data_IF_771256712551
#
_entry.id   IF_771256712551
#
_cell.length_a   1.000
_cell.length_b   1.000
_cell.length_c   1.000
_cell.angle_alpha   90.00
_cell.angle_beta   90.00
_cell.angle_gamma   90.00
#
_symmetry.space_group_name_H-M   'P 1'
#
loop_
_entity.id
_entity.type
_entity.pdbx_description
1 polymer ?
#
# COMPACT_ATOMS: atom_id res chain seq x y z
N UNK A 1 16.30 48.83 48.54
CA UNK A 1 17.03 47.75 48.39
C UNK A 1 17.40 47.70 46.81
N UNK A 2 18.47 47.40 46.68
CA UNK A 2 19.34 46.76 45.25
C UNK A 2 18.76 46.93 43.96
N UNK A 3 19.36 47.78 43.05
CA UNK A 3 20.70 47.90 42.72
C UNK A 3 21.08 46.72 41.36
N UNK A 4 21.39 47.51 39.98
CA UNK A 4 21.87 46.94 38.37
C UNK A 4 21.23 46.78 37.97
N UNK A 5 20.87 47.77 36.69
CA UNK A 5 22.24 48.21 36.04
C UNK A 5 22.93 47.00 35.74
N UNK A 6 23.17 46.51 34.25
CA UNK A 6 24.05 46.31 33.36
C UNK A 6 23.46 46.54 31.77
N UNK A 7 24.90 47.97 31.23
CA UNK A 7 24.70 47.99 29.89
C UNK A 7 25.26 47.04 29.43
N UNK A 8 26.54 47.22 28.08
CA UNK A 8 26.42 47.78 26.98
C UNK A 8 26.61 47.06 25.72
N UNK A 9 26.73 47.92 24.23
CA UNK A 9 27.28 48.42 23.77
C UNK A 9 27.73 46.47 22.22
N UNK A 10 28.21 47.35 21.46
CA UNK A 10 28.32 47.38 20.64
C UNK A 10 27.79 47.31 18.54
N UNK A 11 27.86 48.78 17.59
CA UNK A 11 29.01 48.93 16.88
C UNK A 11 29.52 47.89 16.03
N UNK A 12 29.63 48.31 14.72
CA UNK A 12 29.32 48.99 14.13
C UNK A 12 30.19 48.71 12.60
N UNK A 13 29.79 49.15 11.06
CA UNK A 13 30.41 49.14 9.67
C UNK A 13 30.47 48.12 9.35
N UNK A 14 30.12 47.92 7.75
CA UNK A 14 30.15 48.89 6.65
C UNK A 14 29.85 48.30 5.45
N UNK A 15 29.55 48.74 4.64
CA UNK A 15 29.50 48.10 2.93
C UNK A 15 29.35 46.79 2.80
N UNK A 16 29.08 46.66 1.17
CA UNK A 16 29.19 46.94 0.41
C UNK A 16 28.24 46.55 -0.72
N UNK A 17 28.17 46.87 -1.90
CA UNK A 17 27.95 46.71 -3.67
C UNK A 17 26.60 45.91 -3.17
N UNK A 18 26.16 46.03 -4.75
CA UNK A 18 24.45 45.35 -5.64
C UNK A 18 25.47 44.32 -5.87
N UNK A 19 24.43 43.69 -6.60
CA UNK A 19 24.80 43.42 -7.94
C UNK A 19 23.74 44.25 -9.02
N UNK A 20 23.99 44.39 -10.00
CA UNK A 20 23.15 44.54 -11.31
C UNK A 20 23.68 43.07 -11.78
N UNK A 21 22.47 42.76 -12.75
CA UNK A 21 22.35 41.69 -14.00
C UNK A 21 22.15 40.57 -13.25
N UNK A 22 21.44 39.57 -13.85
CA UNK A 22 21.35 39.13 -15.30
C UNK A 22 20.59 37.82 -15.62
N UNK A 23 20.08 38.55 -16.35
CA UNK A 23 19.16 37.23 -17.57
C UNK A 23 19.83 36.31 -18.07
N UNK A 24 19.52 35.21 -17.35
CA UNK A 24 19.58 33.92 -18.30
C UNK A 24 19.26 32.54 -17.72
N UNK A 25 18.42 32.33 -17.83
CA UNK A 25 18.33 30.57 -18.08
C UNK A 25 18.03 29.52 -16.59
N UNK A 26 16.68 29.45 -16.27
CA UNK A 26 16.58 28.27 -15.39
C UNK A 26 15.65 27.55 -15.50
N UNK A 27 14.25 27.44 -17.22
CA UNK A 27 13.34 27.06 -16.23
C UNK A 27 13.00 25.39 -16.55
N UNK A 28 14.32 24.58 -15.80
CA UNK A 28 14.31 23.53 -15.72
C UNK A 28 13.74 22.88 -14.03
N UNK A 29 14.32 23.30 -13.34
CA UNK A 29 13.80 23.17 -11.89
C UNK A 29 11.97 23.21 -11.66
N UNK A 30 11.36 24.00 -12.29
CA UNK A 30 10.12 24.35 -12.20
C UNK A 30 9.27 23.25 -12.98
N UNK A 31 10.08 22.81 -14.08
CA UNK A 31 9.16 21.44 -14.76
C UNK A 31 9.21 20.27 -14.38
N UNK A 32 10.20 19.81 -13.58
CA UNK A 32 10.99 18.57 -12.93
C UNK A 32 9.75 18.25 -11.99
N UNK A 33 9.15 19.77 -10.87
CA UNK A 33 8.22 19.68 -10.05
C UNK A 33 6.94 19.39 -10.41
N UNK A 34 6.40 19.86 -11.51
CA UNK A 34 5.22 19.50 -12.46
C UNK A 34 5.29 17.78 -12.89
N UNK A 35 6.66 17.24 -13.47
CA UNK A 35 6.25 15.76 -13.69
C UNK A 35 6.11 15.42 -12.42
N UNK A 36 6.92 15.55 -10.94
CA UNK A 36 6.88 14.47 -9.89
C UNK A 36 5.31 14.65 -9.62
N UNK A 37 4.51 15.69 -9.70
CA UNK A 37 3.22 15.65 -9.21
C UNK A 37 2.04 15.32 -10.17
N UNK A 38 2.81 14.88 -11.53
CA UNK A 38 1.17 14.15 -12.26
C UNK A 38 1.31 12.55 -12.03
N UNK A 39 2.79 11.80 -11.33
CA UNK A 39 2.65 11.07 -10.96
C UNK A 39 2.31 10.12 -10.07
N UNK A 40 1.51 11.12 -8.96
CA UNK A 40 1.39 10.99 -8.08
C UNK A 40 -0.66 10.94 -8.11
N UNK A 41 -1.09 11.29 -9.24
CA UNK A 41 -2.43 11.37 -9.42
C UNK A 41 -3.14 9.68 -10.63
N UNK A 42 -2.11 9.33 -10.93
CA UNK A 42 -2.25 7.91 -11.96
C UNK A 42 -2.32 6.92 -10.97
N UNK A 43 -4.08 6.81 -10.49
CA UNK A 43 -3.56 5.68 -9.15
C UNK A 43 -3.58 4.24 -10.02
N UNK A 44 -2.99 3.66 -9.39
CA UNK A 44 -2.13 2.42 -9.77
C UNK A 44 -3.67 1.62 -8.92
N UNK A 45 -3.77 1.32 -10.52
CA UNK A 45 -5.02 -0.07 -10.75
C UNK A 45 -3.94 -1.19 -10.38
N UNK A 46 -4.16 -1.20 -8.62
CA UNK A 46 -3.61 -2.75 -8.75
C UNK A 46 -4.14 -4.13 -9.21
N UNK A 47 -3.69 -4.37 -10.24
CA UNK A 47 -4.01 -5.65 -10.76
C UNK A 47 -3.86 -6.84 -9.54
N UNK A 48 -4.60 -7.73 -9.09
CA UNK A 48 -4.72 -8.65 -8.15
C UNK A 48 -2.92 -9.48 -8.34
N UNK A 49 -2.25 -9.12 -6.96
CA UNK A 49 -0.65 -9.56 -7.54
C UNK A 49 -0.78 -11.02 -7.15
N UNK A 50 0.15 -11.91 -7.77
CA UNK A 50 0.24 -13.49 -7.10
C UNK A 50 0.38 -13.65 -5.65
N UNK A 51 0.84 -12.24 -4.63
CA UNK A 51 0.32 -12.14 -3.48
C UNK A 51 -0.99 -12.36 -2.76
N UNK A 52 -1.82 -12.09 -3.67
CA UNK A 52 -3.21 -11.58 -3.43
C UNK A 52 -4.10 -13.61 -3.54
N UNK A 53 -3.60 -14.38 -4.77
CA UNK A 53 -3.79 -15.77 -4.42
C UNK A 53 -3.46 -16.15 -3.49
N UNK A 54 -2.18 -16.36 -2.84
CA UNK A 54 -1.34 -16.99 -1.77
C UNK A 54 -2.04 -16.28 -0.87
N UNK A 55 -2.39 -14.95 -0.16
CA UNK A 55 -3.10 -14.72 0.99
C UNK A 55 -4.55 -15.45 1.10
N UNK A 56 -4.81 -15.41 0.24
CA UNK A 56 -6.76 -16.23 0.21
C UNK A 56 -6.42 -17.34 0.26
N UNK A 57 -5.32 -18.26 -0.16
CA UNK A 57 -4.79 -19.40 0.10
C UNK A 57 -4.62 -19.77 1.39
N UNK A 58 -3.90 -18.77 2.08
CA UNK A 58 -3.56 -19.07 3.19
C UNK A 58 -4.32 -18.93 4.43
N UNK A 59 -5.16 -18.16 4.26
CA UNK A 59 -6.46 -17.54 4.83
C UNK A 59 -7.68 -18.97 4.76
N UNK A 60 -7.64 -19.49 3.41
CA UNK A 60 -8.44 -20.35 3.20
C UNK A 60 -7.72 -21.41 3.71
N UNK A 61 -7.07 -22.41 4.23
CA UNK A 61 -6.41 -23.37 4.71
C UNK A 61 -6.46 -23.27 6.39
N UNK A 62 -6.39 -21.75 6.79
CA UNK A 62 -6.51 -21.51 8.19
C UNK A 62 -7.94 -21.52 8.94
N UNK A 63 -9.00 -21.16 8.20
CA UNK A 63 -10.30 -21.22 7.99
C UNK A 63 -10.80 -22.47 8.39
N UNK A 64 -10.07 -23.07 7.05
CA UNK A 64 -10.35 -24.68 7.18
C UNK A 64 -10.04 -25.90 8.39
N UNK A 65 -9.08 -25.19 8.70
CA UNK A 65 -8.28 -25.91 10.37
C UNK A 65 -8.81 -25.38 11.25
N UNK A 66 -9.37 -23.99 11.40
CA UNK A 66 -10.14 -23.33 12.14
C UNK A 66 -11.62 -24.00 12.47
N UNK A 67 -12.08 -24.82 11.26
CA UNK A 67 -13.70 -25.31 11.44
C UNK A 67 -13.33 -26.38 11.60
N UNK A 68 -12.38 -27.32 12.03
CA UNK A 68 -12.51 -28.58 12.58
C UNK A 68 -12.43 -28.14 14.36
N UNK A 69 -12.10 -26.81 14.74
CA UNK A 69 -11.88 -26.73 15.56
C UNK A 69 -12.46 -25.57 16.62
N UNK A 70 -13.20 -24.53 15.80
CA UNK A 70 -14.20 -23.55 16.17
C UNK A 70 -15.79 -24.32 16.26
N UNK A 71 -16.46 -24.19 16.95
CA UNK A 71 -17.96 -24.25 16.33
C UNK A 71 -18.65 -23.52 15.27
N UNK A 72 -18.39 -22.12 15.58
CA UNK A 72 -18.71 -21.00 14.48
C UNK A 72 -18.07 -21.65 13.08
N UNK A 73 -17.13 -22.14 12.47
CA UNK A 73 -17.12 -22.21 11.56
C UNK A 73 -17.67 -24.16 11.31
N UNK A 74 -17.66 -24.59 12.36
CA UNK A 74 -18.13 -25.88 11.75
C UNK A 74 -19.42 -26.57 11.20
N UNK A 75 -18.59 -27.23 10.09
CA UNK A 75 -19.60 -28.01 9.23
C UNK A 75 -19.92 -26.80 7.98
N UNK A 76 -19.16 -25.67 7.96
CA UNK A 76 -19.08 -24.98 6.88
C UNK A 76 -18.63 -25.42 5.61
N UNK A 77 -19.33 -25.73 4.42
CA UNK A 77 -18.57 -25.74 3.43
C UNK A 77 -17.57 -25.58 3.12
N UNK A 78 -16.66 -25.50 2.38
CA UNK A 78 -15.54 -25.33 1.31
C UNK A 78 -15.60 -24.09 0.82
N UNK A 79 -16.71 -24.15 -0.41
CA UNK A 79 -16.96 -22.60 -0.82
C UNK A 79 -17.20 -21.74 0.01
N UNK A 80 -17.95 -22.32 1.26
CA UNK A 80 -18.09 -20.71 2.31
C UNK A 80 -17.29 -20.22 3.00
N UNK A 81 -15.92 -21.18 3.19
CA UNK A 81 -14.78 -20.68 3.93
C UNK A 81 -13.81 -20.28 2.71
N UNK A 82 -13.72 -20.41 1.64
CA UNK A 82 -13.15 -20.18 0.69
C UNK A 82 -13.58 -18.09 0.14
N UNK A 83 -15.40 -18.34 0.23
CA UNK A 83 -15.64 -17.24 0.16
C UNK A 83 -15.18 -16.32 1.04
N UNK A 84 -15.57 -16.80 2.17
CA UNK A 84 -14.75 -15.65 3.60
C UNK A 84 -13.95 -15.47 3.37
N UNK A 85 -12.68 -16.19 3.15
CA UNK A 85 -10.78 -15.84 2.89
C UNK A 85 -10.83 -14.98 1.68
N UNK A 86 -11.79 -14.67 0.72
CA UNK A 86 -11.79 -13.79 -0.50
C UNK A 86 -12.35 -12.33 0.02
N UNK A 87 -13.30 -12.34 1.11
CA UNK A 87 -13.69 -11.40 1.89
C UNK A 87 -12.90 -10.29 2.54
N UNK A 88 -12.15 -11.82 3.40
CA UNK A 88 -11.08 -11.23 4.56
C UNK A 88 -10.23 -10.52 3.89
N UNK A 89 -9.95 -10.74 2.67
CA UNK A 89 -8.57 -10.44 1.87
C UNK A 89 -9.15 -8.97 0.96
N UNK A 90 -10.51 -9.06 0.42
CA UNK A 90 -10.74 -7.94 0.37
C UNK A 90 -10.49 -8.20 -1.41
N UNK A 91 -10.52 -9.12 -2.11
CA UNK A 91 -10.38 -9.62 -3.40
C UNK A 91 -11.65 -10.14 -3.98
N UNK A 92 -11.84 -10.23 -5.19
CA UNK A 92 -12.50 -10.73 -5.81
C UNK A 92 -12.65 -12.18 -6.22
N UNK A 93 -13.33 -12.86 -5.44
CA UNK A 93 -12.98 -14.88 -5.70
C UNK A 93 -12.72 -15.26 -7.06
N UNK A 94 -13.48 -14.91 -8.05
CA UNK A 94 -13.36 -15.65 -9.28
C UNK A 94 -12.39 -15.06 -9.93
N UNK A 95 -11.61 -14.12 -9.95
CA UNK A 95 -10.31 -13.65 -10.62
C UNK A 95 -8.50 -14.73 -9.78
N UNK A 96 -9.58 -14.58 -8.12
CA UNK A 96 -8.57 -15.35 -7.65
C UNK A 96 -8.62 -16.81 -7.82
N UNK A 97 -9.80 -17.65 -8.36
CA UNK A 97 -9.74 -18.58 -8.78
C UNK A 97 -9.10 -19.07 -10.04
N UNK A 98 -9.43 -18.14 -10.80
CA UNK A 98 -8.51 -17.84 -12.02
C UNK A 98 -7.45 -18.43 -12.16
N UNK A 99 -6.72 -17.02 -11.30
CA UNK A 99 -5.08 -17.49 -10.94
C UNK A 99 -4.60 -18.00 -10.37
N UNK A 100 -5.71 -19.25 -9.33
CA UNK A 100 -5.04 -20.18 -8.64
C UNK A 100 -4.97 -21.52 -9.88
N UNK A 101 -5.89 -21.23 -11.42
CA UNK A 101 -5.68 -22.53 -11.70
C UNK A 101 -4.71 -22.30 -12.42
N UNK A 102 -4.00 -21.13 -12.57
CA UNK A 102 -2.80 -20.90 -13.49
C UNK A 102 -1.56 -21.54 -12.85
N UNK A 103 -1.45 -20.80 -11.27
CA UNK A 103 -0.38 -21.24 -10.41
C UNK A 103 -0.53 -22.42 -9.84
N UNK A 104 -1.49 -23.18 -8.87
CA UNK A 104 -1.27 -23.85 -8.47
C UNK A 104 -2.77 -24.79 -8.74
N UNK A 105 -2.46 -25.56 -10.30
CA UNK A 105 -3.76 -26.16 -10.69
C UNK A 105 -3.97 -27.30 -9.79
N UNK A 106 -3.26 -27.96 -9.10
CA UNK A 106 -3.89 -29.02 -8.34
C UNK A 106 -4.18 -28.97 -6.76
N UNK A 107 -4.10 -27.62 -6.16
CA UNK A 107 -5.16 -27.17 -5.26
C UNK A 107 -6.47 -27.20 -6.22
N UNK A 108 -6.32 -26.31 -7.27
CA UNK A 108 -7.32 -25.96 -7.45
C UNK A 108 -8.87 -26.92 -7.78
N UNK A 109 -7.97 -28.40 -8.66
CA UNK A 109 -8.50 -29.26 -8.82
C UNK A 109 -9.24 -30.41 -7.15
N UNK A 110 -8.57 -29.67 -6.20
CA UNK A 110 -9.32 -30.05 -4.92
C UNK A 110 -10.05 -29.47 -4.45
N UNK A 111 -10.06 -28.36 -4.02
CA UNK A 111 -11.13 -26.88 -4.42
C UNK A 111 -12.69 -27.27 -4.58
N UNK A 112 -11.97 -27.61 -6.41
CA UNK A 112 -13.41 -27.32 -7.22
C UNK A 112 -14.67 -28.57 -6.75
N UNK A 113 -14.22 -29.95 -6.32
CA UNK A 113 -14.66 -31.24 -5.92
C UNK A 113 -15.53 -30.37 -4.61
N UNK A 114 -15.09 -29.85 -3.41
CA UNK A 114 -15.65 -29.37 -2.41
C UNK A 114 -16.57 -28.00 -3.01
N UNK A 115 -16.28 -27.54 -3.45
CA UNK A 115 -17.16 -25.97 -4.42
C UNK A 115 -18.42 -26.77 -5.29
N UNK A 116 -18.29 -27.65 -5.78
CA UNK A 116 -19.12 -28.12 -6.41
C UNK A 116 -20.24 -28.80 -6.04
N UNK A 117 -19.68 -29.17 -4.50
CA UNK A 117 -20.84 -30.18 -4.02
C UNK A 117 -21.28 -30.22 -2.57
#
# INVERSE_FOLDING_TARGET
MKKGNTRPMAQSSSSTAGPIGSSRGRPFLATLLLIGFVALFTGCNAEPNATDVQRVKDEFLHLRFQARIQPSLKGQPDARLFQMACQNNNVQCDKVLQKLKESDPDFYKVLEKELDG
#
